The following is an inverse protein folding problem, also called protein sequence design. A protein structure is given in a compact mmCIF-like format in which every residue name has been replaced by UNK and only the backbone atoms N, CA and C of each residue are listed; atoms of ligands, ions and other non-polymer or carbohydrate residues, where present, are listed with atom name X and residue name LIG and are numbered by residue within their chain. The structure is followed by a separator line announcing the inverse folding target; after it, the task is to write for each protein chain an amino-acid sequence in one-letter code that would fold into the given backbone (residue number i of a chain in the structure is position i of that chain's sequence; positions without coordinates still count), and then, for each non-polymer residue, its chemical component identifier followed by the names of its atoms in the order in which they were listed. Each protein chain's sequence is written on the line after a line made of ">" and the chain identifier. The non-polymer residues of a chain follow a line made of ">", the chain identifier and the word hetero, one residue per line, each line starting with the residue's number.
data_IF_042809011661
#
_entry.id   IF_042809011661
#
_cell.length_a   1.000
_cell.length_b   1.000
_cell.length_c   1.000
_cell.angle_alpha   90.00
_cell.angle_beta   90.00
_cell.angle_gamma   90.00
#
_symmetry.space_group_name_H-M   'P 1'
#
loop_
_entity.id
_entity.type
_entity.pdbx_description
1 polymer ?
#
# COMPACT_ATOMS: atom_id res chain seq x y z
N UNK A 1 3.77 9.25 -14.59
CA UNK A 1 4.33 8.28 -15.43
C UNK A 1 3.34 7.82 -16.62
N UNK A 2 3.91 8.04 -18.03
CA UNK A 2 3.55 7.64 -19.28
C UNK A 2 4.61 5.96 -18.88
N UNK A 3 4.00 4.70 -19.24
CA UNK A 3 3.84 3.54 -18.97
C UNK A 3 5.14 3.20 -19.87
N UNK A 4 5.63 3.52 -20.56
CA UNK A 4 7.01 3.33 -21.47
C UNK A 4 8.28 3.87 -20.40
N UNK A 5 7.57 4.75 -19.53
CA UNK A 5 8.97 5.27 -18.74
C UNK A 5 8.94 4.47 -17.83
N UNK A 6 8.14 4.03 -16.93
CA UNK A 6 8.72 2.94 -15.95
C UNK A 6 9.45 1.81 -16.38
N UNK A 7 10.03 1.39 -17.80
CA UNK A 7 11.06 0.75 -18.22
C UNK A 7 11.97 0.49 -17.63
N UNK A 8 12.84 2.31 -17.80
CA UNK A 8 14.00 2.64 -18.03
C UNK A 8 13.74 3.72 -16.61
N UNK A 9 13.03 4.57 -16.14
CA UNK A 9 13.29 5.30 -14.98
C UNK A 9 14.25 4.62 -14.05
N UNK A 10 15.24 6.05 -13.58
CA UNK A 10 16.22 5.78 -12.93
C UNK A 10 16.12 4.85 -11.75
N UNK A 11 15.05 5.15 -11.24
CA UNK A 11 14.38 4.30 -9.89
C UNK A 11 13.54 3.54 -10.18
N UNK A 12 13.10 2.21 -9.52
CA UNK A 12 12.43 1.19 -9.36
C UNK A 12 11.00 1.80 -9.48
N UNK A 13 10.27 2.02 -10.55
CA UNK A 13 8.92 2.55 -10.01
C UNK A 13 7.67 1.73 -9.24
N UNK A 14 8.62 0.30 -8.88
CA UNK A 14 7.66 -1.03 -8.15
C UNK A 14 8.26 -0.82 -7.03
N UNK A 15 9.24 -0.59 -6.62
CA UNK A 15 9.91 -0.73 -5.67
C UNK A 15 9.13 0.15 -4.72
N UNK A 16 8.41 0.08 -3.83
CA UNK A 16 7.87 1.14 -2.76
C UNK A 16 8.38 1.69 -1.80
N UNK A 17 9.97 1.35 -1.71
CA UNK A 17 10.83 1.97 -1.00
C UNK A 17 11.24 3.69 -1.71
N UNK A 18 10.68 3.61 -2.95
CA UNK A 18 11.05 4.83 -3.99
C UNK A 18 10.50 5.73 -4.09
N UNK A 19 10.31 7.12 -4.23
CA UNK A 19 9.57 8.15 -4.46
C UNK A 19 10.01 8.38 -5.53
N UNK A 20 9.04 8.76 -6.74
CA UNK A 20 9.05 9.71 -8.09
C UNK A 20 9.23 10.76 -7.29
N UNK A 21 10.57 11.78 -7.64
CA UNK A 21 10.01 13.22 -7.57
C UNK A 21 9.65 14.04 -8.13
N UNK A 22 8.79 14.93 -7.91
CA UNK A 22 7.55 15.56 -8.72
C UNK A 22 8.79 16.77 -9.06
N UNK A 23 10.06 16.81 -9.23
CA UNK A 23 10.49 17.43 -10.70
C UNK A 23 10.66 16.77 -11.98
N UNK A 24 10.43 15.44 -11.79
CA UNK A 24 10.45 14.40 -12.71
C UNK A 24 9.20 14.11 -13.33
N UNK A 25 8.03 13.75 -12.15
CA UNK A 25 6.55 13.88 -12.55
C UNK A 25 5.69 14.62 -11.54
N UNK A 26 5.42 15.98 -12.24
CA UNK A 26 4.70 17.20 -11.38
C UNK A 26 3.42 16.63 -10.85
N UNK A 27 2.70 17.10 -9.82
CA UNK A 27 1.32 16.27 -9.13
C UNK A 27 0.68 17.52 -10.45
N UNK A 28 -0.36 16.92 -10.53
CA UNK A 28 -1.30 16.78 -11.46
C UNK A 28 -2.59 16.64 -10.35
N UNK A 29 -3.52 18.39 -10.57
CA UNK A 29 -4.56 18.30 -9.48
C UNK A 29 -5.54 17.78 -9.91
N UNK A 30 -6.54 16.50 -9.40
CA UNK A 30 -7.79 16.21 -9.66
C UNK A 30 -9.45 16.50 -8.68
N UNK A 31 -8.94 17.04 -7.44
CA UNK A 31 -9.95 17.61 -6.94
C UNK A 31 -9.68 17.71 -5.54
N UNK A 32 -10.71 17.53 -4.32
CA UNK A 32 -10.68 17.52 -3.15
C UNK A 32 -11.40 17.32 -2.15
N UNK A 33 -10.98 16.17 -1.44
CA UNK A 33 -11.61 15.45 -0.86
C UNK A 33 -11.97 16.34 0.93
N UNK A 34 -13.36 16.38 1.11
CA UNK A 34 -13.52 17.32 2.44
C UNK A 34 -13.80 15.94 3.37
N UNK A 35 -13.64 15.50 4.80
CA UNK A 35 -14.85 14.94 5.97
C UNK A 35 -15.32 16.26 6.76
N UNK A 36 -16.98 15.77 6.37
CA UNK A 36 -17.68 16.55 7.02
C UNK A 36 -18.80 16.15 7.59
N UNK A 37 -18.80 14.97 8.09
CA UNK A 37 -19.68 13.62 9.01
C UNK A 37 -19.05 12.79 10.32
N UNK A 38 -19.23 13.33 10.93
CA UNK A 38 -18.85 11.82 12.14
C UNK A 38 -19.47 11.23 12.24
N UNK A 39 -19.10 9.37 12.31
CA UNK A 39 -19.53 7.99 12.78
C UNK A 39 -21.21 8.54 13.30
N UNK A 40 -22.31 7.64 13.36
CA UNK A 40 -23.09 7.70 14.67
C UNK A 40 -22.99 6.92 15.57
N UNK A 41 -22.62 5.37 15.11
CA UNK A 41 -21.86 4.55 15.85
C UNK A 41 -20.05 4.18 15.73
N UNK A 42 -19.54 3.94 16.28
CA UNK A 42 -18.15 3.80 16.00
C UNK A 42 -17.88 2.40 15.65
N UNK A 43 -19.13 1.61 16.35
CA UNK A 43 -18.22 0.08 16.32
C UNK A 43 -18.79 -0.58 15.07
N UNK A 44 -20.12 -0.21 14.52
CA UNK A 44 -20.83 -0.58 12.97
C UNK A 44 -19.79 0.29 11.62
N UNK A 45 -19.78 1.44 11.98
CA UNK A 45 -19.28 2.22 10.94
C UNK A 45 -18.02 2.36 11.00
N UNK A 46 -17.09 1.88 11.97
CA UNK A 46 -15.51 2.18 11.85
C UNK A 46 -15.13 0.92 12.26
N UNK A 47 -15.01 0.22 12.97
CA UNK A 47 -14.57 -0.90 13.75
C UNK A 47 -14.92 -1.92 12.94
N UNK A 48 -16.26 -2.20 11.83
CA UNK A 48 -16.48 -3.42 11.12
C UNK A 48 -16.46 -2.56 9.80
N UNK A 49 -15.81 -1.13 9.42
CA UNK A 49 -14.99 -0.96 8.17
C UNK A 49 -14.23 -2.03 7.31
N UNK A 50 -14.36 -2.35 6.57
CA UNK A 50 -13.55 -3.38 6.16
C UNK A 50 -12.50 -2.97 4.69
N UNK A 51 -11.95 -2.21 4.52
CA UNK A 51 -10.79 -1.32 3.80
C UNK A 51 -9.81 -2.37 2.62
N UNK A 52 -9.75 -2.70 1.46
CA UNK A 52 -9.31 -3.73 0.92
C UNK A 52 -8.45 -2.81 -0.14
N UNK A 53 -7.45 -3.08 -0.82
CA UNK A 53 -6.51 -2.99 -1.90
C UNK A 53 -7.54 -3.42 -3.64
N UNK A 54 -8.14 -4.43 -3.05
CA UNK A 54 -8.74 -5.62 -4.05
C UNK A 54 -9.95 -4.77 -4.61
N UNK A 55 -10.60 -4.19 -4.08
CA UNK A 55 -11.80 -3.28 -4.32
C UNK A 55 -11.34 -1.98 -5.64
N UNK A 56 -11.00 -2.76 -6.46
CA UNK A 56 -10.50 -1.52 -7.29
C UNK A 56 -12.07 -1.65 -8.65
N UNK A 57 -12.09 -0.92 -9.36
CA UNK A 57 -13.13 -0.26 -10.38
C UNK A 57 -12.28 -0.35 -11.26
N UNK A 58 -13.14 -0.10 -12.75
CA UNK A 58 -12.79 -0.13 -14.38
C UNK A 58 -12.01 1.25 -14.39
N UNK A 59 -11.35 0.96 -15.34
CA UNK A 59 -9.96 2.18 -15.06
C UNK A 59 -8.74 2.46 -14.52
N UNK A 60 -8.51 1.76 -12.97
CA UNK A 60 -7.98 1.58 -12.10
C UNK A 60 -7.52 0.54 -11.79
N UNK A 61 -5.90 -0.16 -11.66
CA UNK A 61 -5.81 -1.23 -11.63
C UNK A 61 -4.16 -1.37 -10.65
N UNK A 62 -3.42 -2.65 -10.22
CA UNK A 62 -2.80 -2.80 -9.84
C UNK A 62 -1.33 -2.55 -10.68
N UNK A 63 -0.38 -2.45 -9.85
CA UNK A 63 1.24 -2.24 -10.61
C UNK A 63 2.34 -3.82 -10.27
N UNK A 64 3.04 -4.13 -10.77
CA UNK A 64 3.93 -5.11 -10.33
C UNK A 64 4.94 -4.78 -8.49
N UNK A 65 4.68 -3.96 -8.60
CA UNK A 65 5.19 -3.67 -6.97
C UNK A 65 4.35 -5.37 -5.80
N UNK A 66 5.51 -5.57 -5.37
CA UNK A 66 5.09 -7.22 -4.42
C UNK A 66 4.40 -6.45 -3.24
N UNK A 67 4.87 -5.51 -2.98
CA UNK A 67 4.09 -5.29 -1.88
C UNK A 67 2.09 -5.33 -1.78
N UNK A 68 2.11 -4.43 -3.08
CA UNK A 68 0.58 -4.27 -3.64
C UNK A 68 -0.24 -5.52 -3.54
N UNK A 69 0.71 -6.22 -4.32
CA UNK A 69 -0.28 -7.60 -4.63
C UNK A 69 -0.24 -8.51 -3.57
N UNK A 70 0.97 -8.41 -2.74
CA UNK A 70 0.53 -9.16 -1.27
C UNK A 70 -0.74 -8.36 -0.66
N UNK A 71 -0.58 -7.26 -0.55
CA UNK A 71 -2.07 -6.97 -0.29
C UNK A 71 -3.57 -7.23 -0.26
N UNK A 72 -3.21 -7.10 -2.10
CA UNK A 72 -4.82 -7.27 -2.74
C UNK A 72 -5.61 -8.91 -2.21
N UNK A 73 -4.49 -9.45 -1.61
CA UNK A 73 -4.89 -10.65 -0.68
C UNK A 73 -4.93 -11.01 -0.06
N UNK A 74 -4.20 -10.34 1.34
CA UNK A 74 -3.99 -10.22 2.98
C UNK A 74 -4.91 -9.50 3.42
N UNK A 75 -5.98 -8.14 2.82
CA UNK A 75 -6.85 -7.69 3.38
C UNK A 75 -8.43 -8.59 3.40
N UNK A 76 -8.74 -8.92 2.52
CA UNK A 76 -10.19 -9.48 2.41
C UNK A 76 -9.80 -11.14 2.47
N UNK A 77 -8.86 -11.77 3.45
CA UNK A 77 -8.30 -12.64 4.11
C UNK A 77 -8.68 -12.34 5.69
N UNK A 78 -8.00 -11.49 6.19
CA UNK A 78 -8.30 -11.11 7.61
C UNK A 78 -9.78 -10.81 7.50
N UNK A 79 -10.48 -10.10 6.64
CA UNK A 79 -11.62 -9.27 6.56
C UNK A 79 -12.88 -11.03 7.00
N UNK A 80 -12.24 -11.95 6.66
CA UNK A 80 -13.48 -12.56 6.47
C UNK A 80 -13.20 -13.55 7.72
N UNK A 81 -11.51 -13.57 8.37
CA UNK A 81 -11.55 -14.13 9.65
C UNK A 81 -12.36 -13.01 10.58
N UNK A 82 -12.03 -11.90 10.64
CA UNK A 82 -12.25 -11.33 11.98
C UNK A 82 -14.10 -10.93 11.73
N UNK A 83 -14.41 -11.06 10.80
CA UNK A 83 -15.73 -10.51 10.83
C UNK A 83 -16.70 -10.99 10.11
N UNK A 84 -16.48 -12.30 9.49
CA UNK A 84 -17.15 -13.40 8.85
C UNK A 84 -16.49 -13.44 7.45
N UNK A 85 -17.47 -14.56 6.64
CA UNK A 85 -17.36 -14.24 5.13
C UNK A 85 -18.81 -14.05 4.44
N UNK A 86 -19.55 -12.88 5.60
CA UNK A 86 -20.35 -12.36 4.82
C UNK A 86 -20.35 -10.95 5.28
N UNK A 87 -18.95 -10.32 5.21
CA UNK A 87 -18.87 -8.97 6.03
C UNK A 87 -19.16 -7.70 4.74
N UNK A 88 -19.17 -7.91 3.91
CA UNK A 88 -19.64 -7.15 2.64
C UNK A 88 -20.89 -7.18 2.64
N UNK A 89 -21.68 -7.72 3.42
CA UNK A 89 -23.52 -7.32 3.81
C UNK A 89 -23.85 -6.48 4.91
N UNK A 90 -22.33 -6.20 5.50
CA UNK A 90 -22.31 -4.88 6.77
C UNK A 90 -22.80 -3.66 5.81
N UNK A 91 -23.58 -2.99 6.36
CA UNK A 91 -24.31 -2.04 6.07
C UNK A 91 -22.64 -0.98 5.42
N UNK A 92 -21.91 -0.69 6.33
CA UNK A 92 -20.92 0.18 5.83
C UNK A 92 -19.61 -0.66 4.96
N UNK A 93 -19.79 -1.41 4.79
CA UNK A 93 -19.05 -2.07 3.32
C UNK A 93 -19.94 -2.01 2.26
N UNK A 94 -21.41 -2.08 2.08
CA UNK A 94 -22.14 -2.35 1.16
C UNK A 94 -21.67 -1.46 -0.09
N UNK A 95 -21.40 -1.52 -1.25
CA UNK A 95 -21.46 -0.73 -2.48
C UNK A 95 -22.89 -0.20 -2.35
N UNK A 96 -22.56 0.92 -2.80
CA UNK A 96 -24.16 2.06 -3.35
C UNK A 96 -24.98 1.35 -4.36
N UNK A 97 -24.23 0.63 -5.46
CA UNK A 97 -24.96 -0.29 -6.59
C UNK A 97 -25.16 -1.34 -6.09
N UNK A 98 -26.13 -2.58 -7.21
CA UNK A 98 -26.80 -3.72 -7.01
C UNK A 98 -25.41 -4.38 -7.06
N UNK A 99 -25.17 -5.42 -6.07
CA UNK A 99 -24.24 -7.03 -6.60
C UNK A 99 -25.28 -7.55 -7.02
N UNK A 100 -24.51 -8.06 -8.30
CA UNK A 100 -24.51 -9.38 -8.76
C UNK A 100 -23.86 -10.30 -8.67
N UNK A 101 -23.76 -11.33 -8.06
CA UNK A 101 -22.77 -12.37 -7.53
C UNK A 101 -23.32 -14.04 -7.33
N UNK A 102 -22.61 -14.52 -7.60
CA UNK A 102 -22.97 -16.52 -7.50
C UNK A 102 -22.33 -16.96 -5.92
N UNK A 103 -21.80 -15.67 -5.14
CA UNK A 103 -21.65 -16.11 -3.78
C UNK A 103 -23.02 -16.27 -3.50
N UNK A 104 -22.99 -18.19 -2.39
CA UNK A 104 -24.04 -17.55 -2.03
C UNK A 104 -23.74 -18.42 -0.22
N UNK A 105 -25.03 -18.60 0.59
CA UNK A 105 -24.78 -18.94 2.07
C UNK A 105 -23.83 -18.57 3.21
N UNK A 106 -23.24 -19.51 3.77
CA UNK A 106 -22.30 -18.89 4.36
C UNK A 106 -22.68 -18.28 5.95
N UNK A 107 -22.20 -17.60 7.00
CA UNK A 107 -22.66 -17.76 8.34
C UNK A 107 -23.13 -16.29 8.24
N UNK A 108 -23.90 -15.56 9.33
CA UNK A 108 -24.59 -14.41 9.09
C UNK A 108 -24.88 -14.15 7.45
N UNK A 109 -25.36 -14.78 6.68
CA UNK A 109 -26.18 -14.49 5.31
C UNK A 109 -27.30 -13.71 6.32
N UNK A 110 -27.82 -12.38 5.41
CA UNK A 110 -28.82 -11.20 5.43
C UNK A 110 -29.26 -11.19 4.39
N UNK A 111 -28.94 -11.18 3.01
CA UNK A 111 -29.28 -10.58 2.12
C UNK A 111 -29.67 -11.99 1.26
N UNK A 112 -30.81 -12.06 0.77
CA UNK A 112 -31.65 -13.37 0.22
C UNK A 112 -30.99 -13.33 -1.35
N UNK A 113 -31.03 -14.42 -1.43
CA UNK A 113 -29.99 -15.58 -3.27
C UNK A 113 -31.22 -15.82 -4.10
N UNK A 114 -31.91 -15.17 -5.04
CA UNK A 114 -32.93 -15.50 -5.76
C UNK A 114 -31.91 -16.29 -7.14
N UNK A 115 -30.74 -15.33 -7.25
CA UNK A 115 -30.00 -15.98 -8.79
C UNK A 115 -29.61 -17.61 -8.65
N UNK A 116 -29.52 -18.03 -9.96
CA UNK A 116 -29.21 -19.44 -9.86
C UNK A 116 -27.62 -19.48 -9.57
N UNK A 117 -27.22 -20.80 -9.04
CA UNK A 117 -25.73 -20.79 -8.27
C UNK A 117 -24.70 -21.34 -8.94
N UNK A 118 -24.76 -21.20 -10.54
CA UNK A 118 -23.79 -21.77 -11.83
C UNK A 118 -23.79 -20.85 -12.76
N UNK A 119 -22.64 -20.27 -13.53
CA UNK A 119 -22.61 -20.04 -14.52
C UNK A 119 -21.64 -20.85 -15.16
N UNK A 120 -22.60 -20.88 -17.14
CA UNK A 120 -23.39 -19.98 -17.44
C UNK A 120 -24.37 -21.28 -17.38
N UNK A 121 -25.92 -20.04 -17.43
CA UNK A 121 -26.94 -20.50 -17.30
C UNK A 121 -28.18 -20.22 -17.73
N UNK A 122 -29.22 -20.93 -18.39
CA UNK A 122 -30.19 -20.12 -18.98
C UNK A 122 -31.54 -19.85 -18.14
N UNK A 123 -31.06 -19.26 -16.86
CA UNK A 123 -32.38 -19.10 -16.22
C UNK A 123 -32.05 -17.49 -15.82
N UNK A 124 -31.11 -16.66 -16.14
CA UNK A 124 -30.94 -15.18 -16.47
C UNK A 124 -30.30 -14.99 -14.63
N UNK A 125 -29.28 -15.72 -14.52
CA UNK A 125 -28.32 -15.19 -13.35
C UNK A 125 -27.22 -14.51 -14.01
N UNK A 126 -26.50 -13.76 -12.91
CA UNK A 126 -25.42 -12.66 -13.33
C UNK A 126 -24.36 -13.41 -14.51
N UNK A 127 -24.53 -12.28 -15.51
CA UNK A 127 -22.97 -12.80 -16.30
C UNK A 127 -21.72 -11.04 -16.41
N UNK A 128 -20.54 -11.77 -16.50
CA UNK A 128 -19.43 -10.83 -16.25
C UNK A 128 -19.71 -10.40 -17.99
N UNK A 129 -19.84 -8.96 -17.78
CA UNK A 129 -19.50 -8.34 -19.76
C UNK A 129 -17.41 -8.03 -19.78
N UNK A 130 -16.99 -8.87 -20.00
CA UNK A 130 -15.30 -8.71 -20.66
C UNK A 130 -15.72 -7.55 -21.84
N UNK A 131 -16.65 -7.38 -22.22
CA UNK A 131 -16.83 -6.54 -23.78
C UNK A 131 -16.43 -4.93 -23.62
N UNK A 132 -17.79 -4.44 -22.52
CA UNK A 132 -17.99 -3.44 -22.29
C UNK A 132 -16.80 -2.79 -20.68
N UNK A 133 -16.02 -3.92 -19.89
CA UNK A 133 -15.29 -3.51 -19.00
C UNK A 133 -14.11 -4.69 -19.34
N UNK A 134 -13.29 -4.31 -20.19
CA UNK A 134 -12.01 -5.14 -20.26
C UNK A 134 -11.47 -5.04 -19.27
N UNK A 135 -9.96 -5.31 -19.04
CA UNK A 135 -9.67 -5.40 -18.25
C UNK A 135 -8.11 -4.86 -18.47
N UNK A 136 -7.82 -3.93 -18.38
CA UNK A 136 -6.58 -2.85 -18.73
C UNK A 136 -5.65 -2.47 -18.19
N UNK A 137 -5.47 -3.25 -16.70
CA UNK A 137 -4.17 -3.43 -15.82
C UNK A 137 -3.53 -4.52 -16.35
N UNK A 138 -2.94 -4.47 -17.94
CA UNK A 138 -2.09 -5.64 -18.04
C UNK A 138 -0.79 -5.36 -18.18
N UNK A 139 0.27 -6.01 -17.66
CA UNK A 139 1.46 -6.03 -18.28
C UNK A 139 2.52 -7.38 -18.37
N UNK A 140 3.27 -7.51 -19.33
CA UNK A 140 4.03 -8.29 -19.66
C UNK A 140 5.09 -8.87 -18.15
N UNK A 141 5.08 -10.22 -18.07
CA UNK A 141 5.99 -10.98 -17.41
C UNK A 141 6.47 -11.99 -17.95
N UNK A 142 7.40 -11.97 -18.02
CA UNK A 142 8.40 -13.56 -18.75
C UNK A 142 9.45 -14.12 -17.46
N UNK A 143 10.00 -14.88 -17.82
CA UNK A 143 11.46 -15.80 -16.73
C UNK A 143 10.90 -16.90 -16.53
N UNK A 144 11.81 -17.66 -15.20
CA UNK A 144 11.98 -18.37 -14.65
C UNK A 144 10.87 -18.05 -13.29
N UNK A 145 10.18 -19.05 -12.02
CA UNK A 145 10.10 -18.59 -10.70
C UNK A 145 11.14 -19.00 -9.99
N UNK A 146 11.18 -17.46 -9.55
CA UNK A 146 12.16 -17.19 -8.78
C UNK A 146 11.78 -16.37 -7.21
N UNK A 147 12.63 -16.58 -6.36
CA UNK A 147 12.90 -15.59 -5.46
C UNK A 147 13.91 -14.88 -5.07
N UNK A 148 13.53 -13.45 -5.65
CA UNK A 148 14.78 -12.61 -6.27
C UNK A 148 14.84 -10.98 -5.38
N UNK A 149 15.63 -10.47 -4.89
CA UNK A 149 15.35 -9.33 -5.20
C UNK A 149 14.86 -8.49 -6.62
N UNK A 150 14.41 -7.06 -6.16
CA UNK A 150 14.16 -6.32 -7.69
C UNK A 150 15.54 -6.32 -8.37
N UNK A 151 15.87 -6.48 -9.59
CA UNK A 151 16.67 -5.51 -10.58
C UNK A 151 16.86 -3.96 -10.09
N UNK A 152 17.94 -3.89 -9.77
CA UNK A 152 18.37 -2.88 -9.45
C UNK A 152 18.26 -1.59 -10.37
N UNK A 153 17.47 -0.28 -10.64
CA UNK A 153 17.72 0.67 -11.74
C UNK A 153 19.26 1.31 -11.27
N UNK A 154 19.42 2.05 -12.30
CA UNK A 154 20.55 3.24 -12.17
C UNK A 154 21.03 3.97 -10.83
N UNK A 155 19.94 4.93 -10.16
CA UNK A 155 19.62 5.35 -8.81
C UNK A 155 19.83 4.54 -7.69
N UNK A 156 18.75 2.70 -8.07
CA UNK A 156 18.17 2.39 -6.85
C UNK A 156 19.42 2.32 -5.84
N UNK A 157 19.58 2.41 -4.38
CA UNK A 157 19.81 1.94 -3.63
C UNK A 157 19.37 1.95 -2.22
N UNK A 158 19.37 1.85 -0.87
CA UNK A 158 18.92 1.50 0.36
C UNK A 158 18.66 3.09 1.10
N UNK A 159 19.55 3.92 0.76
CA UNK A 159 19.96 4.90 1.56
C UNK A 159 20.24 6.34 0.58
N UNK A 160 20.00 6.77 -0.63
CA UNK A 160 20.42 8.04 -1.36
C UNK A 160 19.14 8.63 -1.20
N UNK A 161 18.03 7.94 -1.36
CA UNK A 161 16.39 9.12 -1.29
C UNK A 161 16.53 9.93 0.20
N UNK A 162 16.70 8.66 1.11
CA UNK A 162 16.54 9.00 3.07
C UNK A 162 17.59 9.81 2.59
N UNK A 163 19.02 10.20 2.09
CA UNK A 163 19.98 11.17 2.08
C UNK A 163 19.49 12.16 1.74
N UNK A 164 19.09 12.18 0.54
CA UNK A 164 17.86 13.66 0.20
C UNK A 164 17.07 14.34 0.79
N UNK A 165 15.86 13.73 1.13
CA UNK A 165 15.13 14.20 2.09
C UNK A 165 16.26 14.44 3.36
N UNK A 166 17.17 13.74 4.09
CA UNK A 166 18.00 14.88 5.15
C UNK A 166 18.54 15.77 4.79
N UNK A 167 19.51 15.61 2.99
CA UNK A 167 20.25 17.17 2.83
C UNK A 167 19.61 18.11 2.42
N UNK A 168 18.55 17.60 1.77
CA UNK A 168 17.65 19.40 0.82
C UNK A 168 16.39 19.14 0.85
N UNK A 169 15.74 17.89 1.95
CA UNK A 169 14.34 19.21 2.00
C UNK A 169 14.31 19.04 3.75
N UNK A 170 15.15 18.56 4.49
CA UNK A 170 14.49 19.17 6.19
C UNK A 170 15.59 20.49 6.18
N UNK A 171 15.15 20.85 7.04
CA UNK A 171 15.06 22.26 7.52
C UNK A 171 16.46 22.14 8.87
N UNK A 172 17.17 22.98 9.19
CA UNK A 172 18.07 22.50 10.46
C UNK A 172 17.12 22.21 11.71
N UNK A 173 15.84 23.02 12.03
CA UNK A 173 15.46 22.45 13.40
C UNK A 173 14.82 21.10 12.65
N UNK A 174 14.30 20.98 11.72
CA UNK A 174 14.09 19.26 11.80
C UNK A 174 15.12 18.40 11.32
N UNK A 175 15.97 18.48 11.30
CA UNK A 175 17.31 17.68 11.55
C UNK A 175 17.80 17.66 13.10
N UNK A 176 17.37 18.40 13.72
CA UNK A 176 17.73 18.15 14.90
C UNK A 176 16.89 17.71 15.84
N UNK A 177 14.90 17.90 15.35
CA UNK A 177 14.10 17.06 15.79
C UNK A 177 14.39 15.39 15.66
N UNK A 178 14.33 15.56 14.37
CA UNK A 178 15.08 14.02 13.52
C UNK A 178 16.64 13.01 14.52
N UNK A 179 17.35 14.15 14.96
CA UNK A 179 18.38 13.34 15.77
C UNK A 179 18.16 13.43 17.30
N UNK A 180 17.42 14.39 17.59
CA UNK A 180 16.87 14.02 19.00
C UNK A 180 15.89 12.61 19.53
N UNK A 181 14.92 12.45 17.92
CA UNK A 181 14.00 11.80 18.08
C UNK A 181 14.87 10.23 18.26
N UNK A 182 15.71 10.25 17.27
CA UNK A 182 16.56 8.31 16.83
C UNK A 182 17.35 8.38 18.58
N UNK A 183 17.94 9.66 19.17
CA UNK A 183 19.05 9.41 20.15
C UNK A 183 17.87 8.73 21.23
N UNK A 184 16.45 9.34 21.35
CA UNK A 184 15.61 8.99 22.36
C UNK A 184 15.21 7.73 22.26
N UNK A 185 15.04 7.11 20.59
CA UNK A 185 14.39 5.21 20.75
C UNK A 185 15.65 4.88 21.43
N UNK A 186 17.22 5.14 20.88
CA UNK A 186 18.25 4.30 21.22
C UNK A 186 18.95 3.93 22.50
N UNK A 187 18.24 4.80 22.92
CA UNK A 187 18.46 4.88 24.46
C UNK A 187 17.34 4.22 25.29
N UNK A 188 16.41 3.52 24.53
CA UNK A 188 15.53 2.52 24.95
C UNK A 188 16.00 1.20 25.01
N UNK A 189 17.17 0.87 26.44
CA UNK A 189 17.51 -0.40 26.40
C UNK A 189 18.04 -1.25 25.30
N UNK A 190 18.33 -0.42 24.08
CA UNK A 190 19.45 -0.88 22.71
C UNK A 190 20.68 -1.21 23.10
N UNK A 191 20.91 -2.67 23.13
CA UNK A 191 22.10 -3.68 23.92
C UNK A 191 23.10 -2.99 22.17
N UNK A 192 24.26 -3.36 22.91
CA UNK A 192 25.56 -2.82 22.56
C UNK A 192 25.46 -3.23 20.61
N UNK A 193 25.44 -4.74 20.32
CA UNK A 193 25.54 -4.96 18.95
C UNK A 193 24.53 -4.15 18.02
N UNK A 194 23.22 -4.26 18.32
CA UNK A 194 22.24 -3.29 18.07
C UNK A 194 22.45 -1.76 17.48
N UNK A 195 22.80 -1.62 19.06
CA UNK A 195 23.67 0.76 18.57
C UNK A 195 24.58 0.53 17.87
N UNK A 196 25.25 -0.09 17.62
CA UNK A 196 26.87 -0.27 16.57
C UNK A 196 25.68 -0.05 15.50
N UNK A 197 25.34 -0.93 15.22
CA UNK A 197 24.76 -0.95 13.88
C UNK A 197 23.51 -0.47 13.40
N UNK A 198 22.53 0.51 14.51
CA UNK A 198 22.16 1.81 14.08
C UNK A 198 22.35 3.10 13.52
N UNK A 199 23.68 3.07 14.50
CA UNK A 199 24.66 3.98 13.93
C UNK A 199 25.44 4.12 12.84
N UNK A 200 25.59 2.96 12.26
CA UNK A 200 26.35 2.50 10.31
C UNK A 200 24.99 2.73 9.49
N UNK A 201 23.86 2.07 9.92
CA UNK A 201 22.98 2.37 9.53
C UNK A 201 22.65 3.81 9.10
N UNK A 202 22.49 4.77 10.20
CA UNK A 202 22.34 6.27 9.52
C UNK A 202 23.20 6.76 9.14
N UNK A 203 24.58 6.73 9.51
CA UNK A 203 26.30 6.99 8.59
C UNK A 203 25.65 6.79 7.65
N UNK A 204 25.19 5.72 6.32
CA UNK A 204 24.86 5.23 5.19
C UNK A 204 24.00 6.05 4.79
N UNK A 205 22.93 6.98 5.81
CA UNK A 205 22.08 7.90 4.94
C UNK A 205 22.44 9.23 4.85
N UNK A 206 23.36 9.30 6.20
CA UNK A 206 24.21 10.83 6.41
C UNK A 206 25.01 10.57 6.83
N UNK A 207 26.41 11.28 7.09
CA UNK A 207 27.71 10.84 7.81
C UNK A 207 27.32 11.81 9.37
N UNK A 208 27.14 12.66 8.98
CA UNK A 208 26.54 13.93 9.68
C UNK A 208 25.98 13.84 10.67
N UNK A 209 24.68 13.47 10.15
CA UNK A 209 23.37 13.21 11.04
C UNK A 209 23.88 11.80 12.09
N UNK A 210 24.24 10.45 11.50
CA UNK A 210 24.91 9.30 12.09
C UNK A 210 25.64 9.78 12.90
N UNK A 211 26.77 10.93 12.86
CA UNK A 211 27.51 11.07 13.79
C UNK A 211 27.17 11.68 14.85
N UNK A 212 26.24 12.55 14.81
CA UNK A 212 25.36 13.66 15.54
C UNK A 212 24.38 12.51 16.75
N UNK A 213 23.95 10.84 15.84
CA UNK A 213 22.93 10.60 16.36
C UNK A 213 23.72 9.50 17.76
N UNK A 214 25.42 8.94 17.09
CA UNK A 214 26.61 8.51 18.13
C UNK A 214 26.74 9.71 18.95
N UNK A 215 26.90 10.63 19.38
CA UNK A 215 27.36 11.29 20.00
C UNK A 215 26.30 11.59 21.10
N UNK A 216 24.94 11.55 20.61
CA UNK A 216 23.97 11.83 21.49
C UNK A 216 23.54 10.54 22.08
N UNK A 217 23.54 9.32 21.76
CA UNK A 217 23.71 8.66 22.75
C UNK A 217 24.72 7.56 23.63
N UNK A 218 25.78 8.29 23.42
CA UNK A 218 26.86 8.53 24.27
C UNK A 218 26.81 9.32 25.37
N UNK A 219 26.02 10.61 25.56
CA UNK A 219 25.37 11.50 26.27
C UNK A 219 25.12 10.84 27.26
#
# INVERSE_FOLDING_TARGET
>A
MPFEDAKTYRFNPFDLTKIWPHSDYPLHEVGKLTLNRNPTDFHTEIEQAAFEPNNMVPGIGPSPDKMLLGRMFAYADAHRARMGVNYKQIPVNRPQCPVHSYSKDGALRVDNVTDPVYAPNSKGGPQADPQRYPESATWSADGEFVRSAYTLRKDDDDWGQAGTLVREVLDDDARDRLVSNVVGHLKQDVTEPVLKRAIEYWRNIDQSIGDRIAKGVQE
#
